data_IF_844896306618
#
_entry.id   IF_844896306618
#
_cell.length_a   1.000
_cell.length_b   1.000
_cell.length_c   1.000
_cell.angle_alpha   90.00
_cell.angle_beta   90.00
_cell.angle_gamma   90.00
#
_symmetry.space_group_name_H-M   'P 1'
#
loop_
_entity.id
_entity.type
_entity.pdbx_description
1 polymer ?
#
# COMPACT_ATOMS: atom_id res chain seq x y z
N UNK A 1 6.47 51.05 8.01
CA UNK A 1 6.22 50.34 6.79
C UNK A 1 5.80 48.89 6.69
N UNK A 2 4.88 48.14 6.65
CA UNK A 2 4.08 47.02 6.91
C UNK A 2 5.37 45.77 6.22
N UNK A 3 5.68 45.00 6.73
CA UNK A 3 6.15 43.92 6.35
C UNK A 3 5.34 42.74 6.45
N UNK A 4 5.03 42.00 5.29
CA UNK A 4 3.60 41.03 4.63
C UNK A 4 3.75 39.69 5.31
N UNK A 5 3.70 38.88 6.10
CA UNK A 5 3.95 37.55 6.64
C UNK A 5 3.78 36.92 5.54
N UNK A 6 4.69 35.95 4.93
CA UNK A 6 4.86 34.97 3.97
C UNK A 6 3.35 34.16 4.50
N UNK A 7 2.05 34.13 3.43
CA UNK A 7 1.17 33.30 3.48
C UNK A 7 1.19 31.94 3.50
N UNK A 8 0.49 31.21 4.62
CA UNK A 8 0.20 30.56 5.15
C UNK A 8 -0.51 29.47 3.59
N UNK A 9 0.72 28.32 3.30
CA UNK A 9 -0.01 28.08 2.00
C UNK A 9 -0.72 26.59 2.53
N UNK A 10 -1.73 26.79 1.62
CA UNK A 10 -3.10 26.01 1.93
C UNK A 10 -2.77 24.50 1.80
N UNK A 11 -1.69 23.71 0.71
CA UNK A 11 -0.89 23.25 0.87
C UNK A 11 -0.34 22.13 2.10
N UNK A 12 0.57 22.65 2.87
CA UNK A 12 1.02 23.03 3.96
C UNK A 12 0.32 21.77 5.52
N UNK A 13 -0.93 22.96 5.62
CA UNK A 13 -1.64 22.05 6.43
C UNK A 13 -2.45 20.52 6.18
N UNK A 14 -2.87 20.64 5.27
CA UNK A 14 -3.00 19.22 4.47
C UNK A 14 -2.03 18.29 4.49
N UNK A 15 -0.95 18.89 4.55
CA UNK A 15 0.49 17.39 4.51
C UNK A 15 0.77 17.46 5.85
N UNK A 16 0.77 18.23 6.71
CA UNK A 16 0.95 18.34 7.90
C UNK A 16 -0.19 17.72 8.86
N UNK A 17 -1.46 17.75 8.57
CA UNK A 17 -2.77 17.30 8.99
C UNK A 17 -2.49 15.44 8.72
N UNK A 18 -2.19 15.16 7.27
CA UNK A 18 -1.37 13.63 6.64
C UNK A 18 -0.23 12.77 7.70
N UNK A 19 0.25 13.48 7.91
CA UNK A 19 1.81 13.19 8.67
C UNK A 19 1.20 12.93 10.00
N UNK A 20 0.88 13.85 10.86
CA UNK A 20 0.29 13.89 12.04
C UNK A 20 -0.93 12.78 12.39
N UNK A 21 -1.77 12.49 11.06
CA UNK A 21 -3.09 11.26 11.29
C UNK A 21 -1.75 9.71 10.93
N UNK A 22 -0.41 9.71 10.34
CA UNK A 22 -0.19 9.05 9.67
C UNK A 22 0.73 8.06 10.93
N UNK A 23 1.50 9.26 11.87
CA UNK A 23 2.11 8.90 13.17
C UNK A 23 1.09 8.38 14.01
N UNK A 24 0.20 9.16 14.85
CA UNK A 24 -1.20 8.49 15.29
C UNK A 24 -1.61 7.15 15.08
N UNK A 25 -1.59 7.09 13.61
CA UNK A 25 -2.06 5.56 13.19
C UNK A 25 -1.08 4.65 13.50
N UNK A 26 -0.06 5.08 13.39
CA UNK A 26 1.56 3.57 13.87
C UNK A 26 1.67 3.68 14.51
N UNK A 27 1.34 4.77 15.77
CA UNK A 27 1.92 4.49 17.56
C UNK A 27 0.22 3.89 18.03
N UNK A 28 -0.77 3.64 17.27
CA UNK A 28 -2.05 2.63 17.89
C UNK A 28 -2.91 3.59 18.25
N UNK A 29 -2.72 4.93 18.44
CA UNK A 29 -3.11 6.28 19.35
C UNK A 29 -4.32 6.26 19.15
N UNK A 30 -5.42 6.73 20.19
CA UNK A 30 -6.95 7.42 19.68
C UNK A 30 -6.70 8.19 18.19
N UNK A 31 -7.20 7.21 17.20
CA UNK A 31 -7.65 8.25 15.73
C UNK A 31 -8.55 8.67 15.98
N UNK A 32 -8.82 10.39 15.85
CA UNK A 32 -9.67 11.30 14.96
C UNK A 32 -9.34 12.33 14.82
N UNK A 33 -10.20 13.32 14.14
CA UNK A 33 -9.89 14.33 13.70
C UNK A 33 -9.12 15.33 14.50
N UNK A 34 -9.93 15.48 15.60
CA UNK A 34 -9.44 16.22 16.97
C UNK A 34 -8.48 15.66 17.61
N UNK A 35 -7.85 14.65 17.96
CA UNK A 35 -6.46 14.09 17.86
C UNK A 35 -5.67 14.76 17.14
N UNK A 36 -5.70 14.53 15.63
CA UNK A 36 -4.93 14.79 14.78
C UNK A 36 -4.62 16.33 14.73
N UNK A 37 -5.40 17.07 14.30
CA UNK A 37 -5.42 18.64 15.10
C UNK A 37 -4.35 18.69 16.01
N UNK A 38 -4.59 17.98 17.65
CA UNK A 38 -3.76 18.30 18.67
C UNK A 38 -2.59 17.80 18.08
N UNK A 39 -2.50 16.99 18.07
CA UNK A 39 -1.15 16.63 17.33
C UNK A 39 0.14 16.83 16.71
N UNK A 40 -1.12 17.55 15.54
CA UNK A 40 -0.31 18.71 14.53
C UNK A 40 -0.22 19.84 15.23
N UNK A 41 -0.40 20.45 16.55
CA UNK A 41 -0.08 21.65 16.83
C UNK A 41 -0.91 22.60 16.17
N UNK A 42 -2.36 22.21 15.79
CA UNK A 42 -3.47 23.36 15.35
C UNK A 42 -4.89 23.53 15.67
N UNK A 43 -5.78 24.17 15.21
CA UNK A 43 -6.63 23.86 15.99
C UNK A 43 -7.80 23.39 15.71
N UNK A 44 -8.46 22.80 16.93
CA UNK A 44 -9.40 21.90 16.50
C UNK A 44 -10.82 21.56 14.99
N UNK A 45 -10.87 22.95 14.59
CA UNK A 45 -11.56 23.01 13.61
C UNK A 45 -10.83 23.61 12.53
N UNK A 46 -9.24 22.70 12.10
CA UNK A 46 -8.26 23.33 11.36
C UNK A 46 -8.81 21.74 9.93
N UNK A 47 -8.84 20.73 10.73
CA UNK A 47 -9.17 19.90 9.89
C UNK A 47 -10.12 19.60 9.17
N UNK A 48 -11.67 20.41 9.42
CA UNK A 48 -12.52 20.13 8.89
C UNK A 48 -12.90 20.95 7.57
N UNK A 49 -11.68 21.92 7.43
CA UNK A 49 -11.63 22.84 6.12
C UNK A 49 -10.69 21.71 4.85
N UNK A 50 -10.28 20.95 5.17
CA UNK A 50 -9.56 19.97 4.49
C UNK A 50 -10.25 18.18 4.11
N UNK A 51 -10.67 17.71 5.29
CA UNK A 51 -11.66 16.54 5.21
C UNK A 51 -12.51 16.15 6.09
N UNK A 52 -13.91 16.08 5.30
CA UNK A 52 -15.89 16.12 6.05
C UNK A 52 -15.82 15.79 7.27
N UNK A 53 -15.19 14.72 7.21
CA UNK A 53 -14.79 13.64 8.65
C UNK A 53 -13.96 13.07 9.10
N UNK A 54 -13.30 11.34 10.04
CA UNK A 54 -12.89 10.54 9.64
C UNK A 54 -12.95 10.09 8.55
N UNK A 55 -13.49 9.36 7.91
CA UNK A 55 -13.63 8.38 6.70
C UNK A 55 -13.00 9.06 5.72
N UNK A 56 -12.82 10.32 5.41
CA UNK A 56 -12.09 11.27 4.24
C UNK A 56 -10.53 11.27 4.29
N UNK A 57 -10.42 11.49 5.77
CA UNK A 57 -9.11 11.35 5.98
C UNK A 57 -8.16 10.00 6.55
N UNK A 58 -8.71 9.12 6.84
CA UNK A 58 -8.77 7.57 6.21
C UNK A 58 -8.44 7.06 5.18
N UNK A 59 -9.30 7.49 3.85
CA UNK A 59 -9.38 7.54 2.41
C UNK A 59 -7.91 8.00 1.65
N UNK A 60 -7.92 9.34 2.45
CA UNK A 60 -6.40 9.94 2.20
C UNK A 60 -5.17 9.14 2.44
N UNK A 61 -5.14 8.61 3.91
CA UNK A 61 -4.05 7.93 3.90
C UNK A 61 -3.91 6.54 3.36
N UNK A 62 -5.17 6.07 2.91
CA UNK A 62 -5.41 4.61 1.86
C UNK A 62 -4.13 5.28 0.98
N UNK A 63 -5.06 6.33 0.23
CA UNK A 63 -4.43 6.67 -1.21
C UNK A 63 -3.09 6.69 -1.12
N UNK A 64 -2.23 7.50 0.11
CA UNK A 64 -1.17 7.62 0.26
C UNK A 64 -0.22 6.31 0.68
N UNK A 65 -1.03 5.50 1.33
CA UNK A 65 -0.20 4.24 1.75
C UNK A 65 -0.10 3.37 0.09
N UNK A 66 -1.32 3.38 -0.76
CA UNK A 66 -1.42 2.56 -1.98
C UNK A 66 -0.42 3.40 -3.05
N UNK A 67 0.12 4.87 -2.47
CA UNK A 67 1.14 5.24 -3.73
C UNK A 67 2.45 4.95 -3.34
N UNK A 68 2.90 4.76 -1.80
CA UNK A 68 4.43 4.52 -1.21
C UNK A 68 4.16 3.29 -1.83
N UNK A 69 3.12 2.13 -1.49
CA UNK A 69 3.74 0.96 -1.92
C UNK A 69 3.63 1.01 -3.76
N UNK A 70 2.92 1.42 -4.49
CA UNK A 70 3.15 1.27 -5.71
C UNK A 70 5.00 2.05 -6.19
N UNK A 71 5.38 2.87 -5.41
CA UNK A 71 6.74 3.52 -5.86
C UNK A 71 7.68 2.67 -5.15
N UNK A 72 7.44 1.77 -4.24
CA UNK A 72 8.29 1.07 -3.94
C UNK A 72 8.28 -0.67 -4.55
N UNK A 73 7.25 -1.02 -5.55
CA UNK A 73 7.63 -2.33 -6.39
C UNK A 73 7.65 -1.73 -7.11
N UNK A 74 7.64 -0.69 -8.48
CA UNK A 74 8.01 0.03 -9.62
C UNK A 74 9.58 0.01 -9.11
N UNK A 75 10.18 0.48 -8.44
CA UNK A 75 11.49 0.85 -7.89
C UNK A 75 12.10 -0.16 -7.63
N UNK A 76 11.24 -1.59 -7.30
CA UNK A 76 11.93 -2.91 -7.71
C UNK A 76 12.06 -3.63 -9.10
N UNK A 77 11.30 -3.06 -9.76
CA UNK A 77 10.86 -3.36 -11.03
C UNK A 77 12.39 -3.67 -12.20
N UNK A 78 13.58 -3.02 -11.65
CA UNK A 78 14.63 -3.52 -12.54
C UNK A 78 14.95 -4.80 -12.89
N UNK A 79 14.65 -5.63 -12.02
CA UNK A 79 14.56 -6.99 -12.70
C UNK A 79 13.68 -7.62 -13.12
N UNK A 80 13.91 -8.15 -14.78
CA UNK A 80 13.08 -8.69 -16.02
C UNK A 80 11.71 -9.23 -15.12
N UNK A 81 11.07 -9.05 -16.03
CA UNK A 81 9.53 -9.48 -15.63
C UNK A 81 9.99 -10.99 -16.12
N UNK A 82 10.00 -12.11 -15.17
CA UNK A 82 10.09 -13.56 -15.54
C UNK A 82 9.19 -13.49 -13.65
N UNK A 83 9.12 -15.09 -13.70
CA UNK A 83 8.62 -16.15 -12.67
C UNK A 83 9.34 -15.53 -11.08
N UNK A 84 10.34 -15.49 -11.70
CA UNK A 84 11.25 -14.45 -10.17
C UNK A 84 11.07 -13.63 -9.97
N UNK A 85 11.36 -12.62 -10.79
CA UNK A 85 10.94 -11.09 -10.84
C UNK A 85 9.34 -11.26 -10.21
N UNK A 86 8.10 -11.92 -10.54
CA UNK A 86 6.95 -11.84 -9.92
C UNK A 86 7.23 -12.15 -8.31
N UNK A 87 7.89 -12.96 -7.76
CA UNK A 87 8.19 -13.39 -7.11
C UNK A 87 9.01 -12.44 -6.08
N UNK A 88 9.76 -11.60 -6.19
CA UNK A 88 10.24 -10.59 -5.40
C UNK A 88 9.27 -9.42 -5.71
N UNK A 89 8.47 -9.19 -6.44
CA UNK A 89 7.34 -8.29 -6.56
C UNK A 89 6.30 -8.58 -4.76
N UNK A 90 6.32 -9.69 -5.19
CA UNK A 90 5.23 -10.60 -4.18
C UNK A 90 5.95 -10.15 -2.41
N UNK A 91 7.23 -10.66 -1.95
CA UNK A 91 8.37 -10.11 -1.25
C UNK A 91 8.40 -8.71 -1.04
N UNK A 92 8.35 -7.77 -1.59
CA UNK A 92 8.34 -6.23 -1.80
C UNK A 92 6.93 -5.61 -1.07
N UNK A 93 5.81 -6.64 -1.69
CA UNK A 93 4.33 -6.51 -0.94
C UNK A 93 4.34 -6.59 0.14
N UNK A 94 4.98 -7.85 0.80
CA UNK A 94 4.37 -8.48 2.23
C UNK A 94 5.79 -7.76 2.71
N UNK A 95 6.91 -7.21 2.70
CA UNK A 95 7.59 -6.30 3.55
C UNK A 95 7.24 -5.41 3.48
N UNK A 96 6.38 -4.63 2.64
CA UNK A 96 5.31 -3.19 2.94
C UNK A 96 5.10 -3.08 3.64
N UNK A 97 3.52 -4.63 3.71
CA UNK A 97 2.76 -4.82 4.95
C UNK A 97 3.59 -4.97 6.47
N UNK A 98 4.06 -5.72 6.27
CA UNK A 98 5.15 -6.07 7.75
C UNK A 98 5.60 -4.76 8.26
N UNK A 99 5.97 -3.96 7.64
CA UNK A 99 6.73 -2.34 7.92
C UNK A 99 5.39 -1.35 7.99
N UNK A 100 4.26 -1.32 7.67
CA UNK A 100 3.74 -0.98 7.63
C UNK A 100 2.27 -1.78 8.26
N UNK A 101 2.12 -1.77 8.84
CA UNK A 101 1.22 -2.57 9.56
C UNK A 101 -0.35 -2.03 9.70
N UNK A 102 -0.22 -1.23 10.39
CA UNK A 102 -1.53 0.03 10.69
C UNK A 102 -2.34 0.52 9.34
N UNK A 103 -1.03 1.07 8.28
CA UNK A 103 -1.46 1.35 6.82
C UNK A 103 -1.67 0.42 6.24
N UNK A 104 -1.05 -0.61 6.17
CA UNK A 104 -1.66 -2.09 5.18
C UNK A 104 -2.91 -1.77 5.58
N UNK A 105 -3.41 -2.22 6.85
CA UNK A 105 -4.74 -2.37 7.31
C UNK A 105 -5.97 -1.32 6.93
N UNK A 106 -5.42 -0.27 7.33
CA UNK A 106 -6.06 0.72 6.78
C UNK A 106 -6.49 0.96 5.01
N UNK A 107 -5.43 0.45 4.52
CA UNK A 107 -5.59 0.48 3.14
C UNK A 107 -6.77 -0.21 2.21
N UNK A 108 -6.86 -1.57 3.11
CA UNK A 108 -7.69 -2.37 2.63
C UNK A 108 -8.53 -3.04 3.18
N UNK A 109 -8.71 -2.11 4.35
CA UNK A 109 -10.12 -3.16 5.46
C UNK A 109 -11.14 -1.92 5.76
N UNK A 110 -11.37 -1.71 4.75
CA UNK A 110 -12.67 -0.74 3.76
C UNK A 110 -12.81 -1.48 2.42
N UNK A 111 -14.01 -1.53 1.87
CA UNK A 111 -14.53 -1.81 0.60
C UNK A 111 -13.56 -0.09 -0.35
N UNK A 112 -13.61 -0.57 -1.42
CA UNK A 112 -13.56 0.84 -2.08
C UNK A 112 -15.19 1.57 -2.46
N UNK A 113 -15.05 2.41 -2.24
CA UNK A 113 -16.70 2.62 -2.56
C UNK A 113 -16.83 3.85 -3.44
N UNK A 114 -18.23 4.30 -4.50
CA UNK A 114 -18.18 4.95 -5.99
C UNK A 114 -17.67 6.25 -5.13
N UNK A 115 -17.99 6.91 -4.04
CA UNK A 115 -17.87 7.89 -3.13
C UNK A 115 -16.44 8.66 -3.50
N UNK A 116 -15.56 7.50 -3.26
CA UNK A 116 -13.97 8.01 -3.60
C UNK A 116 -13.52 7.75 -4.93
N UNK A 117 -13.56 8.33 -5.40
CA UNK A 117 -12.77 8.05 -6.81
C UNK A 117 -11.30 8.39 -6.94
N UNK A 118 -10.53 9.28 -5.89
CA UNK A 118 -9.12 8.94 -5.54
C UNK A 118 -8.25 7.67 -5.32
N UNK A 119 -8.83 6.81 -4.38
CA UNK A 119 -8.90 5.79 -4.00
C UNK A 119 -9.03 4.72 -4.63
N UNK A 120 -9.95 4.05 -5.29
CA UNK A 120 -10.46 3.62 -6.32
C UNK A 120 -9.29 3.59 -7.53
N UNK A 121 -8.98 4.70 -7.89
CA UNK A 121 -8.00 5.36 -9.13
C UNK A 121 -6.31 4.85 -8.46
N UNK A 122 -6.15 4.86 -7.34
CA UNK A 122 -4.90 4.67 -6.45
C UNK A 122 -4.82 3.24 -7.01
N UNK A 123 -6.04 2.11 -6.02
CA UNK A 123 -5.56 0.39 -6.10
C UNK A 123 -6.01 0.32 -7.76
N UNK A 124 -6.44 0.66 -8.20
CA UNK A 124 -6.17 0.21 -9.83
C UNK A 124 -5.02 0.51 -10.64
N UNK A 125 -4.63 2.07 -10.46
CA UNK A 125 -3.55 1.96 -10.49
C UNK A 125 -2.15 0.38 -10.13
N UNK A 126 -2.16 0.05 -9.15
CA UNK A 126 -1.92 -1.35 -8.99
C UNK A 126 -1.78 -1.93 -9.73
N UNK A 127 -3.24 -2.24 -9.57
CA UNK A 127 -3.39 -3.63 -10.48
C UNK A 127 -3.38 -3.64 -11.90
N UNK A 128 -3.07 -2.59 -12.41
CA UNK A 128 -2.55 -2.86 -13.85
C UNK A 128 -1.15 -2.58 -14.23
N UNK A 129 -0.81 -1.55 -13.28
CA UNK A 129 1.27 -2.13 -13.08
C UNK A 129 1.28 -3.77 -12.76
N UNK A 130 0.51 -4.69 -11.90
CA UNK A 130 0.48 -6.32 -11.79
C UNK A 130 0.37 -6.66 -12.96
N UNK A 131 -0.84 -6.35 -13.81
CA UNK A 131 -1.31 -6.86 -15.22
C UNK A 131 -0.07 -6.44 -16.17
N UNK A 132 0.71 -5.56 -16.64
CA UNK A 132 1.27 -5.14 -17.28
C UNK A 132 2.75 -6.05 -17.32
N UNK A 133 3.17 -6.00 -15.67
CA UNK A 133 4.35 -7.20 -15.47
C UNK A 133 3.50 -8.01 -15.51
N UNK A 134 2.75 -9.14 -15.53
CA UNK A 134 1.96 -10.40 -15.54
C UNK A 134 2.00 -10.47 -17.30
N UNK A 135 1.71 -9.75 -18.02
CA UNK A 135 1.41 -9.54 -19.74
C UNK A 135 3.14 -9.86 -19.94
N UNK A 136 4.41 -9.58 -19.52
CA UNK A 136 5.52 -9.56 -19.97
C UNK A 136 6.04 -10.86 -19.35
N UNK A 137 5.96 -11.36 -18.41
CA UNK A 137 6.60 -12.47 -17.85
C UNK A 137 5.90 -13.75 -18.05
N UNK A 138 4.73 -13.78 -18.71
CA UNK A 138 3.76 -14.88 -19.01
C UNK A 138 3.44 -14.61 -20.37
N UNK A 139 3.74 -13.91 -21.77
CA UNK A 139 3.01 -14.04 -22.76
C UNK A 139 2.33 -14.83 -23.24
N UNK A 140 2.19 -16.33 -22.74
CA UNK A 140 1.09 -16.55 -23.56
C UNK A 140 -0.34 -17.38 -22.67
N UNK A 141 -0.04 -16.33 -21.14
CA UNK A 141 -1.35 -16.73 -20.32
C UNK A 141 -2.45 -15.21 -20.56
N UNK A 142 -3.79 -15.07 -19.79
CA UNK A 142 -4.24 -14.36 -19.23
C UNK A 142 -3.24 -12.85 -18.31
N UNK A 143 -3.09 -12.07 -18.33
CA UNK A 143 -2.28 -11.16 -17.77
C UNK A 143 -3.09 -10.92 -17.12
N UNK A 144 -4.28 -10.49 -16.85
CA UNK A 144 -5.44 -10.31 -15.82
C UNK A 144 -5.67 -10.63 -15.09
N UNK A 145 -6.16 -12.04 -15.59
CA UNK A 145 -6.15 -13.43 -14.79
C UNK A 145 -4.63 -14.12 -13.44
N UNK A 146 -3.67 -13.45 -14.07
CA UNK A 146 -2.35 -13.99 -13.16
C UNK A 146 -2.07 -12.32 -12.99
N UNK A 147 -2.65 -11.47 -12.57
CA UNK A 147 -2.18 -11.16 -12.14
C UNK A 147 -3.48 -10.47 -10.21
N UNK A 148 -4.33 -10.96 -10.77
CA UNK A 148 -5.01 -10.84 -9.83
C UNK A 148 -4.85 -12.11 -8.97
N UNK A 149 -4.30 -13.48 -9.71
CA UNK A 149 -4.17 -14.71 -8.76
C UNK A 149 -2.89 -14.23 -7.80
N UNK A 150 -2.06 -13.51 -8.47
CA UNK A 150 -0.51 -13.21 -7.57
C UNK A 150 -0.94 -12.01 -6.74
N UNK A 151 -1.76 -11.17 -7.14
CA UNK A 151 -2.14 -10.17 -5.50
C UNK A 151 -2.85 -11.10 -4.63
N UNK A 152 -3.81 -11.62 -4.90
CA UNK A 152 -4.71 -12.59 -3.88
C UNK A 152 -3.50 -13.51 -3.01
N UNK A 153 -2.75 -13.92 -3.59
CA UNK A 153 -2.00 -15.14 -3.01
C UNK A 153 -0.77 -13.98 -1.84
N UNK A 154 -0.38 -12.48 -2.66
CA UNK A 154 0.93 -12.16 -1.89
C UNK A 154 0.05 -11.31 -0.58
N UNK A 155 -1.07 -11.07 -0.91
CA UNK A 155 -2.12 -10.16 0.20
C UNK A 155 -2.70 -11.36 1.33
N UNK A 156 -3.14 -12.37 0.77
CA UNK A 156 -3.22 -13.40 1.50
C UNK A 156 -1.88 -13.88 2.70
N UNK A 157 -0.71 -13.88 1.88
CA UNK A 157 0.21 -14.38 2.50
C UNK A 157 0.56 -12.57 3.80
N UNK A 158 0.58 -11.80 3.16
CA UNK A 158 0.48 -10.60 3.84
C UNK A 158 -0.05 -10.41 5.50
N UNK A 159 -1.19 -10.94 5.41
CA UNK A 159 -2.28 -10.93 6.40
C UNK A 159 -2.06 -12.50 7.52
N UNK A 160 -1.82 -13.52 6.34
CA UNK A 160 -1.30 -14.57 7.15
C UNK A 160 0.04 -14.32 8.48
N UNK A 161 1.10 -13.89 7.84
CA UNK A 161 2.01 -12.88 9.03
C UNK A 161 1.45 -12.15 9.66
N UNK A 162 1.02 -10.74 8.88
CA UNK A 162 0.43 -9.79 10.01
C UNK A 162 -1.01 -10.26 11.04
N UNK A 163 -1.32 -11.20 10.83
CA UNK A 163 -2.08 -12.10 11.85
C UNK A 163 -1.90 -13.30 12.57
N UNK A 164 0.00 -13.43 12.55
CA UNK A 164 0.92 -14.64 13.40
C UNK A 164 0.46 -16.01 12.83
N UNK A 165 -0.35 -16.28 11.78
CA UNK A 165 -0.73 -17.48 11.56
C UNK A 165 0.48 -18.04 10.46
N UNK A 166 1.53 -17.21 10.32
CA UNK A 166 2.64 -17.86 9.71
C UNK A 166 3.62 -16.69 10.60
N UNK A 167 5.16 -17.36 11.11
CA UNK A 167 5.50 -16.83 11.33
C UNK A 167 6.37 -15.60 10.78
N UNK A 168 6.88 -14.68 11.08
CA UNK A 168 7.55 -13.22 11.05
C UNK A 168 8.71 -13.10 11.21
N UNK A 169 9.18 -13.48 12.70
CA UNK A 169 10.17 -12.90 13.46
C UNK A 169 11.50 -12.91 12.79
N UNK A 170 11.59 -13.80 11.92
CA UNK A 170 12.82 -13.63 11.07
C UNK A 170 12.70 -13.53 9.49
N UNK A 171 13.06 -11.69 8.63
CA UNK A 171 12.50 -11.46 7.72
C UNK A 171 13.37 -12.53 6.52
N UNK A 172 14.24 -12.90 6.44
CA UNK A 172 14.93 -13.78 5.44
C UNK A 172 13.44 -14.58 5.44
N UNK A 173 13.29 -15.54 6.44
CA UNK A 173 12.66 -17.10 6.15
C UNK A 173 11.05 -16.65 5.88
N UNK A 174 10.66 -15.09 6.01
CA UNK A 174 9.39 -14.36 5.06
C UNK A 174 9.21 -14.42 3.58
N UNK A 175 10.49 -13.87 3.02
CA UNK A 175 10.94 -13.71 2.12
C UNK A 175 11.14 -14.84 1.41
N UNK A 176 11.49 -15.81 1.91
CA UNK A 176 11.77 -17.26 1.38
C UNK A 176 10.18 -17.95 1.16
N UNK A 177 9.72 -17.96 1.72
CA UNK A 177 8.02 -18.57 2.21
C UNK A 177 7.68 -17.77 0.91
N UNK A 178 7.44 -16.68 0.79
CA UNK A 178 6.60 -15.79 -0.45
C UNK A 178 7.40 -16.22 -1.88
N UNK A 179 8.66 -16.10 -1.74
CA UNK A 179 9.16 -16.52 -3.00
C UNK A 179 8.69 -18.15 -3.24
N UNK A 180 8.85 -19.08 -2.38
CA UNK A 180 8.71 -20.52 -2.80
C UNK A 180 6.87 -20.76 -2.76
N UNK A 181 6.13 -19.80 -2.34
CA UNK A 181 4.70 -19.92 -2.55
C UNK A 181 4.39 -19.73 -3.42
N UNK A 182 5.28 -18.67 -4.26
CA UNK A 182 4.89 -17.90 -5.76
C UNK A 182 5.63 -18.75 -6.66
N UNK A 183 6.87 -19.25 -6.59
CA UNK A 183 7.22 -20.13 -7.59
C UNK A 183 6.19 -21.56 -7.37
N UNK A 184 6.05 -22.22 -6.65
CA UNK A 184 5.21 -23.23 -6.55
C UNK A 184 3.58 -22.69 -7.10
N UNK A 185 3.16 -21.70 -7.26
CA UNK A 185 1.81 -21.34 -7.66
C UNK A 185 2.02 -20.87 -9.34
N UNK A 186 3.40 -20.04 -9.64
CA UNK A 186 3.59 -19.94 -10.69
C UNK A 186 4.50 -20.05 -11.23
N UNK A 187 5.35 -21.32 -11.83
CA UNK A 187 6.26 -22.12 -12.15
C UNK A 187 6.37 -21.54 -13.43
N UNK A 188 8.00 -21.43 -13.19
CA UNK A 188 8.76 -20.60 -14.90
C UNK A 188 8.70 -21.54 -16.25
N UNK A 189 7.82 -21.31 -16.90
CA UNK A 189 7.56 -22.16 -18.65
C UNK A 189 8.40 -22.85 -18.50
N UNK A 190 9.74 -22.96 -18.44
CA UNK A 190 10.80 -23.77 -18.89
C UNK A 190 10.76 -25.11 -17.76
N UNK A 191 10.10 -25.38 -16.72
CA UNK A 191 9.73 -26.42 -15.93
C UNK A 191 9.14 -26.99 -16.09
N UNK A 192 8.50 -27.08 -17.49
CA UNK A 192 7.62 -28.69 -17.80
C UNK A 192 8.79 -29.57 -17.90
N UNK A 193 9.20 -30.27 -17.23
CA UNK A 193 9.79 -31.27 -17.73
C UNK A 193 8.92 -32.43 -17.48
N UNK A 194 8.83 -32.79 -18.17
CA UNK A 194 8.39 -34.54 -18.99
C UNK A 194 7.99 -35.10 -17.97
#
# INVERSE_FOLDING_TARGET
>A
MSETRPGYHHGDLRDTLMVAALELLESGEPFSLRAVARHAGVSPAAPYRHFADREALESALAVRGLRELMDELAAGADSPATAEGIGELAVGYVRFALRRPALFRLMFGRPCDDRDDERVRAAGALHDHLEAVAAEAFPHSDPVALATAGWSLAHGLAFLHLDGKLPNADPAAVDERVRTALAAAFPSPDTTTH
#
